data_IF_129740723733
#
_entry.id   IF_129740723733
#
_cell.length_a   1.000
_cell.length_b   1.000
_cell.length_c   1.000
_cell.angle_alpha   90.00
_cell.angle_beta   90.00
_cell.angle_gamma   90.00
#
_symmetry.space_group_name_H-M   'P 1'
#
loop_
_entity.id
_entity.type
_entity.pdbx_description
1 polymer ?
#
# COMPACT_ATOMS: atom_id res chain seq x y z
N UNK A 1 -13.07 -17.78 8.03
CA UNK A 1 -12.91 -16.38 8.10
C UNK A 1 -11.82 -15.88 7.48
N UNK A 2 -11.83 -15.03 6.29
CA UNK A 2 -10.34 -14.65 6.14
C UNK A 2 -9.08 -14.07 6.70
N UNK A 3 -8.37 -14.54 6.28
CA UNK A 3 -6.86 -14.49 6.86
C UNK A 3 -5.76 -13.62 5.87
N UNK A 4 -5.33 -12.28 5.68
CA UNK A 4 -4.24 -12.26 4.93
C UNK A 4 -3.08 -11.30 5.70
N UNK A 5 -1.78 -11.83 5.11
CA UNK A 5 -0.46 -11.47 5.68
C UNK A 5 -0.45 -9.99 5.20
N UNK A 6 0.03 -8.99 5.71
CA UNK A 6 0.72 -7.26 5.70
C UNK A 6 2.33 -7.95 5.69
N UNK A 7 2.59 -7.90 4.59
CA UNK A 7 4.20 -8.48 4.51
C UNK A 7 5.03 -6.86 4.31
N UNK A 8 5.97 -6.81 4.58
CA UNK A 8 6.85 -5.51 3.97
C UNK A 8 8.13 -6.61 3.02
N UNK A 9 8.00 -6.20 1.54
CA UNK A 9 8.97 -6.44 0.97
C UNK A 9 10.41 -6.02 1.18
N UNK A 10 10.84 -4.63 1.66
CA UNK A 10 11.89 -4.78 2.07
C UNK A 10 11.60 -3.65 3.58
N UNK A 11 12.35 -3.92 3.69
CA UNK A 11 13.27 -3.65 5.52
C UNK A 11 14.36 -1.73 5.04
N UNK A 12 13.69 -1.24 4.19
CA UNK A 12 14.81 -0.06 4.11
C UNK A 12 15.69 0.52 5.06
N UNK A 13 17.10 0.88 4.95
CA UNK A 13 18.19 1.40 5.55
C UNK A 13 18.49 0.48 6.73
N UNK A 14 17.65 -0.90 6.96
CA UNK A 14 18.00 -1.74 7.97
C UNK A 14 19.28 -2.51 7.48
N UNK A 15 20.51 -2.26 8.52
CA UNK A 15 21.45 -3.45 7.94
C UNK A 15 20.57 -4.97 8.24
N UNK A 16 21.03 -6.06 7.34
CA UNK A 16 20.30 -7.18 7.14
C UNK A 16 18.61 -7.43 7.70
N UNK A 17 18.50 -6.26 6.99
CA UNK A 17 16.59 -5.84 7.02
C UNK A 17 16.16 -6.72 5.76
N UNK A 18 15.19 -7.23 5.97
CA UNK A 18 14.21 -7.97 4.97
C UNK A 18 14.41 -7.39 3.44
N UNK A 19 14.97 -8.38 2.57
CA UNK A 19 15.25 -8.39 1.23
C UNK A 19 13.36 -9.13 0.53
N UNK A 20 13.48 -8.45 -0.62
CA UNK A 20 12.41 -9.09 -1.66
C UNK A 20 12.21 -10.21 -1.75
N UNK A 21 13.29 -10.75 -2.27
CA UNK A 21 13.54 -12.27 -1.91
C UNK A 21 13.39 -13.26 -1.02
N UNK A 22 13.59 -12.65 0.39
CA UNK A 22 13.23 -13.27 1.55
C UNK A 22 11.79 -13.43 2.01
N UNK A 23 11.03 -11.79 1.34
CA UNK A 23 9.61 -11.13 1.16
C UNK A 23 9.00 -12.71 0.20
N UNK A 24 9.12 -13.12 -0.41
CA UNK A 24 8.65 -13.88 -1.57
C UNK A 24 8.85 -15.50 -1.09
N UNK A 25 9.76 -15.99 -0.25
CA UNK A 25 9.95 -17.16 0.47
C UNK A 25 9.20 -17.25 1.47
N UNK A 26 8.65 -16.07 2.53
CA UNK A 26 7.64 -15.78 3.66
C UNK A 26 6.16 -16.13 2.91
N UNK A 27 5.93 -14.77 2.09
CA UNK A 27 4.84 -15.34 0.95
C UNK A 27 4.29 -16.49 0.70
N UNK A 28 5.09 -17.21 -0.18
CA UNK A 28 4.50 -18.43 -0.41
C UNK A 28 4.57 -19.60 0.99
N UNK A 29 5.46 -19.07 2.05
CA UNK A 29 5.17 -19.94 3.56
C UNK A 29 3.63 -19.67 4.17
N UNK A 30 3.42 -18.61 4.00
CA UNK A 30 1.91 -17.79 4.38
C UNK A 30 0.75 -18.29 3.45
N UNK A 31 1.00 -17.95 2.04
CA UNK A 31 0.12 -19.16 1.27
C UNK A 31 -0.05 -20.85 1.68
N UNK A 32 0.77 -21.46 2.18
CA UNK A 32 1.21 -23.15 2.36
C UNK A 32 0.60 -23.28 3.81
N UNK A 33 0.87 -22.33 4.77
CA UNK A 33 -0.23 -22.43 5.71
C UNK A 33 -1.61 -21.88 5.63
N UNK A 34 -2.33 -21.55 4.78
CA UNK A 34 -3.91 -21.01 4.32
C UNK A 34 -4.22 -19.69 4.07
N UNK A 35 -3.24 -18.63 4.33
CA UNK A 35 -3.68 -17.16 3.88
C UNK A 35 -4.43 -17.67 2.98
N UNK A 36 -5.65 -16.04 2.96
CA UNK A 36 -6.24 -15.65 1.85
C UNK A 36 -5.52 -14.98 1.36
N UNK A 37 -4.81 -14.01 1.03
CA UNK A 37 -4.14 -12.88 0.20
C UNK A 37 -2.92 -12.67 0.88
N UNK A 38 -1.89 -11.43 0.23
CA UNK A 38 -0.75 -10.87 0.89
C UNK A 38 -0.66 -9.45 0.56
N UNK A 39 -0.73 -8.89 1.53
CA UNK A 39 -0.77 -7.37 1.32
C UNK A 39 0.37 -6.38 1.25
N UNK A 40 1.22 -6.26 0.32
CA UNK A 40 2.56 -5.78 -0.06
C UNK A 40 3.28 -4.11 0.49
N UNK A 41 3.93 -4.15 1.43
CA UNK A 41 4.17 -2.55 2.21
C UNK A 41 5.89 -2.63 2.15
N UNK A 42 6.26 -1.61 2.54
CA UNK A 42 8.00 -1.63 3.25
C UNK A 42 7.76 -0.96 4.78
N UNK A 43 9.05 -1.15 5.48
CA UNK A 43 9.37 -0.72 6.32
C UNK A 43 10.76 0.27 6.05
N UNK A 44 10.54 1.41 7.11
CA UNK A 44 12.03 1.77 7.23
C UNK A 44 12.31 2.45 8.42
N UNK A 45 13.31 1.97 9.24
CA UNK A 45 13.96 2.54 10.02
C UNK A 45 13.98 3.79 10.61
N UNK A 46 13.38 4.91 11.33
CA UNK A 46 13.57 6.25 11.73
C UNK A 46 14.77 6.98 11.92
N UNK A 47 15.94 5.92 11.45
CA UNK A 47 17.10 6.96 11.71
C UNK A 47 17.26 8.05 11.37
N UNK A 48 16.53 8.37 10.13
CA UNK A 48 16.43 9.58 9.30
C UNK A 48 15.42 10.12 8.86
N UNK A 49 14.71 11.40 8.91
CA UNK A 49 13.48 12.27 8.40
C UNK A 49 13.27 11.33 6.84
N UNK A 50 13.71 11.58 6.33
CA UNK A 50 13.06 10.65 4.84
C UNK A 50 12.61 9.25 4.96
N UNK A 51 13.23 8.48 5.79
CA UNK A 51 12.85 7.19 5.83
C UNK A 51 11.61 7.14 5.97
N UNK A 52 10.59 7.63 7.10
CA UNK A 52 9.23 7.39 6.89
C UNK A 52 8.61 8.08 5.93
N UNK A 53 9.13 8.64 4.64
CA UNK A 53 8.03 8.96 3.73
C UNK A 53 8.84 8.27 2.64
N UNK A 54 10.18 7.39 2.81
CA UNK A 54 10.45 6.05 1.75
C UNK A 54 9.45 4.63 2.19
N UNK A 55 9.71 4.61 3.32
CA UNK A 55 8.40 3.25 4.24
C UNK A 55 8.50 3.77 5.62
N UNK A 56 7.24 3.49 6.20
CA UNK A 56 6.01 2.74 5.54
C UNK A 56 5.45 3.84 4.96
N UNK A 57 5.05 4.68 4.80
CA UNK A 57 4.11 6.23 4.04
C UNK A 57 4.96 6.72 3.06
N UNK A 58 5.37 5.87 2.17
CA UNK A 58 5.43 6.05 0.87
C UNK A 58 5.45 7.71 0.55
N UNK A 59 5.99 8.09 -0.47
CA UNK A 59 5.69 9.33 -0.97
C UNK A 59 5.92 9.37 -2.55
N UNK A 60 7.16 8.47 -3.02
CA UNK A 60 6.68 7.96 -4.50
C UNK A 60 5.66 7.27 -4.66
N UNK A 61 5.31 7.88 -6.09
CA UNK A 61 4.12 7.31 -6.56
C UNK A 61 4.00 5.90 -7.26
N UNK A 62 3.13 5.06 -6.94
CA UNK A 62 3.39 3.59 -6.91
C UNK A 62 4.61 2.99 -6.49
N UNK A 63 5.24 3.92 -5.24
CA UNK A 63 6.39 3.07 -4.79
C UNK A 63 6.64 1.75 -4.62
N UNK A 64 5.77 1.41 -4.00
CA UNK A 64 5.75 -0.52 -4.05
C UNK A 64 4.83 -0.85 -5.03
N UNK A 65 4.86 -0.79 -6.03
CA UNK A 65 3.89 -1.31 -7.53
C UNK A 65 4.51 -3.00 -8.17
N UNK A 66 6.24 -2.09 -8.05
CA UNK A 66 6.86 -3.51 -8.85
C UNK A 66 7.13 -4.43 -7.68
N UNK A 67 7.05 -3.85 -6.48
CA UNK A 67 7.34 -5.54 -5.46
C UNK A 67 6.35 -5.99 -5.24
N UNK A 68 4.83 -5.85 -5.03
CA UNK A 68 3.76 -6.05 -5.37
C UNK A 68 3.79 -7.10 -6.21
N UNK A 69 4.02 -6.43 -7.44
CA UNK A 69 3.95 -7.48 -8.87
C UNK A 69 4.78 -8.83 -8.70
N UNK A 70 6.18 -8.54 -8.22
CA UNK A 70 6.74 -9.82 -7.85
C UNK A 70 6.54 -10.64 -6.75
N UNK A 71 5.91 -10.05 -5.89
CA UNK A 71 5.29 -10.84 -5.06
C UNK A 71 3.86 -12.25 -5.83
N UNK A 72 3.23 -11.14 -6.47
CA UNK A 72 1.95 -11.71 -7.44
C UNK A 72 2.45 -12.80 -8.38
N UNK A 73 4.00 -12.80 -8.56
CA UNK A 73 4.36 -13.54 -9.55
C UNK A 73 4.87 -14.94 -8.61
N UNK A 74 5.15 -14.64 -7.29
CA UNK A 74 5.74 -15.59 -6.47
C UNK A 74 4.49 -16.48 -5.83
N UNK A 75 3.48 -15.94 -5.74
CA UNK A 75 2.65 -16.38 -5.16
C UNK A 75 1.04 -17.06 -6.22
N UNK A 76 -0.32 -17.41 -5.72
CA UNK A 76 -1.10 -17.82 -6.37
C UNK A 76 -2.39 -16.98 -5.22
N UNK A 77 -1.88 -16.87 -4.63
CA UNK A 77 -3.45 -16.44 -3.89
C UNK A 77 -3.32 -14.93 -4.00
N UNK A 78 -4.49 -13.96 -3.61
CA UNK A 78 -4.56 -12.19 -4.33
C UNK A 78 -3.71 -11.34 -3.60
N UNK A 79 -2.84 -10.55 -4.21
CA UNK A 79 -1.34 -9.55 -3.83
C UNK A 79 -2.92 -8.10 -3.85
N UNK A 80 -2.82 -7.36 -2.84
CA UNK A 80 -3.07 -6.11 -2.82
C UNK A 80 -2.10 -5.41 -2.59
N UNK A 81 -1.56 -4.03 -3.41
CA UNK A 81 -0.75 -3.44 -3.73
C UNK A 81 -1.28 -2.23 -2.77
N UNK A 82 -0.57 -1.30 -2.26
CA UNK A 82 -0.35 -0.13 -2.08
C UNK A 82 1.20 0.58 -2.13
N UNK A 83 0.90 1.72 -1.52
CA UNK A 83 2.13 2.84 -2.18
C UNK A 83 1.73 3.86 -3.06
N UNK A 84 0.78 4.83 -3.07
CA UNK A 84 0.33 5.95 -3.31
C UNK A 84 -0.14 5.85 -4.30
N UNK A 85 -0.93 4.51 -5.10
CA UNK A 85 -1.08 4.30 -5.96
C UNK A 85 -3.00 5.38 -6.68
N UNK A 86 -2.91 5.83 -7.72
CA UNK A 86 -3.59 7.08 -8.21
C UNK A 86 -4.52 5.87 -8.83
N UNK A 87 -5.93 6.16 -8.99
CA UNK A 87 -7.10 5.22 -9.59
C UNK A 87 -6.62 4.54 -10.86
N UNK A 88 -5.83 6.11 -12.01
CA UNK A 88 -6.03 5.25 -13.24
C UNK A 88 -4.80 4.31 -12.77
N UNK A 89 -3.80 4.72 -12.60
CA UNK A 89 -2.65 3.91 -12.35
C UNK A 89 -3.40 2.51 -11.34
N UNK A 90 -3.78 2.36 -10.65
CA UNK A 90 -4.18 1.27 -10.16
C UNK A 90 -5.52 0.37 -11.13
N UNK A 91 -6.01 0.96 -11.99
CA UNK A 91 -7.02 0.33 -12.74
C UNK A 91 -5.99 -0.23 -13.82
N UNK A 92 -4.57 0.55 -14.52
CA UNK A 92 -3.55 -0.14 -14.96
C UNK A 92 -2.76 -1.28 -14.31
N UNK A 93 -2.69 -1.22 -13.26
CA UNK A 93 -1.76 -2.17 -12.89
C UNK A 93 -2.76 -3.90 -12.49
N UNK A 94 -3.90 -3.35 -12.18
CA UNK A 94 -5.03 -4.55 -11.87
C UNK A 94 -4.78 -5.38 -13.38
N UNK A 95 -5.19 -4.45 -14.43
CA UNK A 95 -5.81 -5.06 -15.81
C UNK A 95 -4.16 -5.64 -16.61
N UNK A 96 -3.20 -5.08 -15.87
CA UNK A 96 -1.66 -5.91 -16.11
C UNK A 96 -1.33 -6.72 -15.43
N UNK A 97 -2.32 -7.26 -14.62
CA UNK A 97 -1.85 -8.55 -13.85
C UNK A 97 -0.48 -8.02 -12.64
N UNK A 98 -0.44 -7.05 -12.20
CA UNK A 98 0.78 -6.30 -11.66
C UNK A 98 -0.13 -6.83 -10.66
N UNK A 99 -1.64 -6.64 -9.86
CA UNK A 99 -1.81 -6.83 -8.44
C UNK A 99 -3.52 -7.31 -8.77
N UNK A 100 -3.76 -7.72 -7.80
CA UNK A 100 -5.23 -8.35 -7.66
C UNK A 100 -6.25 -7.33 -6.67
N UNK A 101 -5.72 -6.60 -6.16
CA UNK A 101 -6.44 -5.31 -5.33
C UNK A 101 -5.28 -4.09 -5.03
N UNK A 102 -5.96 -3.50 -5.02
CA UNK A 102 -5.12 -2.01 -4.66
C UNK A 102 -5.76 -1.30 -3.29
N UNK A 103 -5.15 -1.14 -2.21
CA UNK A 103 -5.53 -0.22 -0.95
C UNK A 103 -5.16 0.77 -0.63
N UNK A 104 -6.29 1.73 -0.79
CA UNK A 104 -6.03 3.55 -0.89
C UNK A 104 -6.15 3.55 0.43
N UNK A 105 -5.22 3.66 1.61
CA UNK A 105 -5.96 4.50 2.80
C UNK A 105 -6.04 5.84 2.76
N UNK A 106 -5.29 6.96 2.63
CA UNK A 106 -5.45 8.34 2.71
C UNK A 106 -6.09 8.79 1.93
N UNK A 107 -6.38 8.40 0.67
CA UNK A 107 -7.26 8.54 -0.27
C UNK A 107 -8.88 8.21 0.01
N UNK A 108 -9.11 7.21 1.13
CA UNK A 108 -10.37 6.88 1.41
C UNK A 108 -10.96 7.81 2.64
N UNK A 109 -9.83 8.91 3.49
CA UNK A 109 -10.29 9.73 3.90
C UNK A 109 -10.39 11.18 3.66
N UNK A 110 -9.63 11.19 2.41
CA UNK A 110 -9.86 12.46 1.24
C UNK A 110 -11.52 12.15 0.99
N UNK A 111 -11.46 11.16 0.24
CA UNK A 111 -12.72 10.93 -0.14
C UNK A 111 -13.68 9.52 -0.04
N UNK A 112 -14.18 9.48 0.82
CA UNK A 112 -15.20 8.00 1.36
C UNK A 112 -15.62 7.72 0.16
N UNK A 113 -16.27 8.41 -0.30
CA UNK A 113 -16.97 7.95 -2.23
C UNK A 113 -15.85 7.71 -3.04
N UNK A 114 -14.90 7.76 -2.78
CA UNK A 114 -14.07 7.38 -4.31
C UNK A 114 -14.58 6.13 -4.84
N UNK A 115 -14.69 5.09 -4.02
CA UNK A 115 -15.20 3.98 -4.91
C UNK A 115 -16.36 4.20 -5.54
N UNK A 116 -18.00 5.02 -4.96
CA UNK A 116 -18.39 4.83 -5.58
C UNK A 116 -18.89 5.50 -6.95
N UNK A 117 -17.93 6.73 -7.02
CA UNK A 117 -17.31 7.37 -7.78
C UNK A 117 -17.01 7.06 -9.08
N UNK A 118 -15.79 5.88 -8.94
CA UNK A 118 -15.25 5.22 -9.85
C UNK A 118 -16.32 4.54 -10.72
N UNK A 119 -17.09 3.57 -9.54
CA UNK A 119 -17.84 2.77 -10.52
C UNK A 119 -19.10 3.82 -11.11
N UNK A 120 -19.69 4.94 -11.14
CA UNK A 120 -20.34 5.81 -11.65
C UNK A 120 -20.13 6.27 -12.94
N UNK A 121 -18.62 5.65 -13.15
CA UNK A 121 -18.03 6.55 -14.01
C UNK A 121 -17.31 8.73 -14.09
N UNK A 122 -17.51 8.80 -12.69
CA UNK A 122 -17.02 10.04 -12.40
C UNK A 122 -15.58 10.28 -11.60
N UNK A 123 -14.28 10.06 -12.24
CA UNK A 123 -13.25 10.22 -11.54
C UNK A 123 -13.03 11.90 -11.05
N UNK A 124 -13.26 12.74 -12.04
CA UNK A 124 -13.23 14.41 -11.60
C UNK A 124 -13.95 14.50 -11.07
N UNK A 125 -14.89 14.17 -9.68
CA UNK A 125 -15.96 14.28 -9.11
C UNK A 125 -15.06 14.13 -7.41
N UNK A 126 -13.63 12.84 -7.41
CA UNK A 126 -12.75 12.63 -6.71
C UNK A 126 -12.22 13.69 -6.44
N UNK A 127 -12.48 13.72 -4.74
CA UNK A 127 -11.76 14.97 -3.71
C UNK A 127 -10.42 14.51 -3.82
N UNK A 128 -9.56 14.89 -4.35
CA UNK A 128 -7.95 14.39 -4.23
C UNK A 128 -7.36 14.19 -2.97
N UNK A 129 -6.40 13.09 -2.66
CA UNK A 129 -5.56 13.61 -1.34
C UNK A 129 -4.73 14.24 -2.03
N UNK A 130 -4.05 15.23 -1.15
CA UNK A 130 -2.68 16.27 -1.48
C UNK A 130 -1.93 15.74 -0.61
N UNK A 131 -1.52 14.65 -0.26
CA UNK A 131 -0.51 13.65 0.79
C UNK A 131 0.07 15.11 1.08
N UNK A 132 -0.77 15.70 2.23
CA UNK A 132 -0.11 16.64 3.24
C UNK A 132 0.49 16.01 4.58
N UNK A 133 0.16 15.12 5.03
CA UNK A 133 0.76 14.21 6.05
C UNK A 133 -0.35 14.94 7.20
N UNK A 134 -1.09 15.70 7.33
CA UNK A 134 -2.09 16.33 8.31
C UNK A 134 -2.78 14.89 8.88
N UNK A 135 -3.12 13.45 8.14
CA UNK A 135 -3.89 12.48 8.70
C UNK A 135 -2.24 11.71 9.79
N UNK A 136 -1.25 11.75 9.31
CA UNK A 136 -0.28 10.75 9.84
C UNK A 136 0.22 11.74 11.26
N UNK A 137 0.06 12.86 11.33
CA UNK A 137 0.91 13.63 11.78
C UNK A 137 0.09 13.88 13.30
N UNK A 138 -1.64 13.81 13.29
CA UNK A 138 -2.02 13.41 14.48
C UNK A 138 -2.11 12.27 15.72
N UNK A 139 -1.57 11.31 14.47
CA UNK A 139 -1.01 9.92 15.22
C UNK A 139 0.32 10.15 15.92
N UNK A 140 1.09 10.55 15.19
CA UNK A 140 2.49 10.92 15.85
C UNK A 140 1.87 11.51 17.19
N UNK A 141 1.06 12.60 17.68
CA UNK A 141 1.27 13.20 18.66
C UNK A 141 -0.18 12.43 19.53
N UNK A 142 -0.77 11.98 19.00
CA UNK A 142 -1.56 10.75 19.91
C UNK A 142 -2.95 11.33 20.10
N UNK A 143 -3.72 12.11 18.44
CA UNK A 143 -4.81 12.93 18.44
C UNK A 143 -5.55 11.69 17.89
N UNK A 144 -7.00 12.47 17.28
CA UNK A 144 -7.73 11.94 16.49
C UNK A 144 -7.35 12.29 15.00
N UNK A 145 -7.13 11.24 14.00
CA UNK A 145 -6.72 11.60 12.54
C UNK A 145 -7.85 12.35 11.89
N UNK A 146 -7.08 13.05 11.75
CA UNK A 146 -8.06 14.08 10.28
C UNK A 146 -7.97 14.28 9.21
N UNK A 147 -8.39 14.84 8.07
CA UNK A 147 -7.79 15.12 6.66
C UNK A 147 -7.85 16.55 6.12
N UNK A 148 -6.76 17.29 5.58
CA UNK A 148 -6.99 18.42 6.06
C UNK A 148 -7.63 18.81 4.53
N UNK A 149 -8.82 17.87 3.91
CA UNK A 149 -9.46 18.47 2.79
C UNK A 149 -10.79 17.68 2.88
N UNK A 150 -10.90 16.81 4.25
CA UNK A 150 -12.30 16.45 4.63
C UNK A 150 -12.34 16.57 5.97
#
# INVERSE_FOLDING_TARGET
YPVWLRLDAYELRTEGGITLEEAKVFARMAEQAGCDAVSVSAYANTSTGVAFTEAPLVQQKAGFLLWAAEIKEAVKVPVIAVGRLEPEVADNAIAAGQCDFVAMARKMLADPELPNKLIENRPEDIRPCIYCYACVSQIFVNQRVKCAVN
#
